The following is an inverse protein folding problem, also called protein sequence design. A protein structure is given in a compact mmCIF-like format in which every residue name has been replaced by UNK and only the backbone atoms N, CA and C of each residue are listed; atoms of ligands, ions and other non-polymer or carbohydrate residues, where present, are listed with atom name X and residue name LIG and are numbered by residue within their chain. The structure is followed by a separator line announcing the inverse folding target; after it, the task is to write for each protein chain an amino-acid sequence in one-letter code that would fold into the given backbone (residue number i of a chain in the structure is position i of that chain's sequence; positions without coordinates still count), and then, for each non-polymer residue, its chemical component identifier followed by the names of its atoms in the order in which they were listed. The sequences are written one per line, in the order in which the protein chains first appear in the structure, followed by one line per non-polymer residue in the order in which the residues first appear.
data_IF_628405825068
#
_entry.id   IF_628405825068
#
_cell.length_a   1.000
_cell.length_b   1.000
_cell.length_c   1.000
_cell.angle_alpha   90.00
_cell.angle_beta   90.00
_cell.angle_gamma   90.00
#
_symmetry.space_group_name_H-M   'P 1'
#
loop_
_entity.id
_entity.type
_entity.pdbx_description
1 polymer ?
#
# COMPACT_ATOMS: atom_id res chain seq x y z
N UNK A 1 -12.75 -18.04 -2.52
CA UNK A 1 -13.79 -16.79 -2.77
C UNK A 1 -12.73 -15.65 -2.27
N UNK A 2 -13.16 -14.31 -3.08
CA UNK A 2 -12.10 -13.66 -3.46
C UNK A 2 -11.61 -12.92 -2.24
N UNK A 3 -10.50 -12.83 -1.60
CA UNK A 3 -10.29 -12.32 -0.66
C UNK A 3 -10.11 -10.87 -0.71
N UNK A 4 -10.94 -9.97 0.27
CA UNK A 4 -10.61 -8.58 0.76
C UNK A 4 -9.80 -8.00 -0.12
N UNK A 5 -8.24 -8.80 0.57
CA UNK A 5 -7.07 -7.72 0.51
C UNK A 5 -5.78 -8.91 -0.48
N UNK A 6 -6.82 -9.58 -1.35
CA UNK A 6 -5.76 -9.75 -2.41
C UNK A 6 -4.55 -9.00 -3.00
N UNK A 7 -5.39 -7.77 -3.86
CA UNK A 7 -4.63 -6.58 -4.31
C UNK A 7 -3.40 -6.50 -3.15
N UNK A 8 -3.95 -6.35 -1.61
CA UNK A 8 -2.68 -5.87 -0.89
C UNK A 8 -2.16 -6.41 -0.48
N UNK A 9 -2.23 -7.76 -0.81
CA UNK A 9 -1.33 -9.29 -0.49
C UNK A 9 0.05 -8.49 -1.62
N UNK A 10 -0.20 -8.27 -2.97
CA UNK A 10 0.53 -8.02 -3.66
C UNK A 10 1.55 -6.79 -3.40
N UNK A 11 1.19 -5.90 -2.47
CA UNK A 11 1.73 -4.65 -2.05
C UNK A 11 2.47 -4.86 -0.45
N UNK A 12 2.86 -6.44 -0.53
CA UNK A 12 3.39 -6.64 0.59
C UNK A 12 4.49 -7.50 1.18
N UNK A 13 5.03 -7.25 1.76
CA UNK A 13 6.41 -8.08 1.93
C UNK A 13 6.80 -8.37 3.56
N UNK A 14 6.51 -9.24 4.01
CA UNK A 14 6.75 -9.52 5.55
C UNK A 14 8.07 -9.75 5.98
N UNK A 15 9.34 -9.24 4.99
CA UNK A 15 10.52 -9.07 5.25
C UNK A 15 11.33 -8.14 5.54
N UNK A 16 11.96 -7.61 6.30
CA UNK A 16 12.47 -6.82 7.55
C UNK A 16 13.65 -6.43 6.66
N UNK A 17 14.00 -6.86 5.55
CA UNK A 17 15.15 -6.23 4.53
C UNK A 17 14.59 -5.55 3.33
N UNK A 18 15.13 -4.26 3.26
CA UNK A 18 14.56 -3.41 2.06
C UNK A 18 14.86 -4.10 0.91
N UNK A 19 15.95 -4.73 0.80
CA UNK A 19 16.34 -5.19 -0.49
C UNK A 19 15.39 -6.03 -1.24
N UNK A 20 14.97 -7.36 0.05
CA UNK A 20 14.27 -8.07 -0.51
C UNK A 20 12.57 -7.34 -1.03
N UNK A 21 12.13 -6.42 -0.05
CA UNK A 21 11.21 -5.85 -0.42
C UNK A 21 11.01 -5.22 -2.01
N UNK A 22 12.04 -4.20 -2.18
CA UNK A 22 12.60 -3.64 -3.47
C UNK A 22 12.93 -4.65 -4.86
N UNK A 23 12.67 -6.07 -4.51
CA UNK A 23 13.12 -6.97 -5.39
C UNK A 23 11.47 -7.05 -5.65
N UNK A 24 10.30 -7.52 -4.34
CA UNK A 24 9.11 -7.44 -4.97
C UNK A 24 8.18 -6.05 -5.64
N UNK A 25 8.43 -4.98 -5.49
CA UNK A 25 8.51 -4.07 -5.63
C UNK A 25 8.79 -4.21 -7.31
N UNK A 26 9.42 -4.27 -7.42
CA UNK A 26 9.89 -4.15 -9.47
C UNK A 26 9.55 -5.64 -9.76
N UNK A 27 9.65 -6.44 -9.64
CA UNK A 27 9.00 -7.57 -9.83
C UNK A 27 7.70 -7.49 -10.93
N UNK A 28 7.04 -6.76 -9.82
CA UNK A 28 5.58 -6.91 -10.26
C UNK A 28 5.75 -5.25 -11.02
N UNK A 29 6.30 -4.56 -11.76
CA UNK A 29 6.07 -4.15 -13.28
C UNK A 29 6.18 -5.43 -14.26
N UNK A 30 6.55 -6.34 -14.28
CA UNK A 30 6.18 -7.32 -14.96
C UNK A 30 5.00 -7.94 -15.38
N UNK A 31 4.21 -8.15 -14.21
CA UNK A 31 2.66 -8.25 -13.75
C UNK A 31 1.94 -6.79 -13.80
N UNK A 32 2.27 -6.21 -14.09
CA UNK A 32 1.06 -4.52 -14.12
C UNK A 32 2.22 -3.75 -14.96
N UNK A 33 2.15 -3.91 -16.24
CA UNK A 33 3.13 -3.16 -17.54
C UNK A 33 3.07 -1.70 -17.56
N UNK A 34 1.87 -1.15 -16.84
CA UNK A 34 1.76 0.13 -17.21
C UNK A 34 1.48 1.41 -15.96
N UNK A 35 2.05 0.31 -14.83
CA UNK A 35 2.65 0.94 -13.57
C UNK A 35 3.65 2.01 -13.71
N UNK A 36 3.65 3.31 -13.06
CA UNK A 36 4.93 3.95 -13.20
C UNK A 36 5.52 3.99 -11.76
N UNK A 37 4.91 3.58 -11.16
CA UNK A 37 5.21 3.44 -9.58
C UNK A 37 4.65 2.49 -9.01
N UNK A 38 5.36 1.34 -8.13
CA UNK A 38 5.03 -0.01 -7.44
C UNK A 38 5.85 0.48 -6.08
N UNK A 39 4.50 0.04 -5.02
CA UNK A 39 4.98 0.05 -3.75
C UNK A 39 4.26 -0.81 -3.13
N UNK A 40 5.53 -1.06 -1.92
CA UNK A 40 5.34 -2.40 -1.39
C UNK A 40 6.02 -1.91 0.23
N UNK A 41 4.73 -2.58 0.98
CA UNK A 41 5.01 -2.32 2.45
C UNK A 41 5.39 -3.01 2.96
N UNK A 42 6.15 -3.26 3.98
CA UNK A 42 7.90 -4.11 4.31
C UNK A 42 7.29 -4.20 6.20
N UNK A 43 8.52 -4.40 6.86
CA UNK A 43 8.63 -4.86 8.23
C UNK A 43 8.23 -4.85 8.99
N UNK A 44 6.87 -5.15 9.29
CA UNK A 44 5.40 -5.59 9.65
C UNK A 44 4.54 -7.41 9.18
N UNK A 45 4.56 -7.70 10.58
CA UNK A 45 3.64 -9.36 10.34
C UNK A 45 2.30 -8.68 9.43
N UNK A 46 1.78 -9.22 8.22
CA UNK A 46 0.44 -9.49 7.49
C UNK A 46 -0.59 -9.10 8.20
N UNK A 47 -0.62 -9.58 9.06
CA UNK A 47 -1.85 -9.95 10.49
C UNK A 47 -2.20 -8.27 10.68
N UNK A 48 -0.94 -7.79 11.57
CA UNK A 48 -0.77 -6.28 11.79
C UNK A 48 -1.38 -5.15 10.99
N UNK A 49 -0.82 -5.49 9.42
CA UNK A 49 -1.68 -4.80 8.40
C UNK A 49 -2.98 -4.63 8.69
N UNK A 50 -3.52 -5.96 8.59
CA UNK A 50 -4.96 -6.07 8.08
C UNK A 50 -6.22 -5.64 9.23
N UNK A 51 -5.45 -5.89 10.38
CA UNK A 51 -6.00 -5.52 11.28
C UNK A 51 -6.04 -3.89 11.70
N UNK A 52 -4.89 -3.29 11.33
CA UNK A 52 -5.01 -1.97 11.34
C UNK A 52 -6.22 -1.04 9.76
N UNK A 53 -6.22 -2.27 9.31
CA UNK A 53 -7.55 -1.74 8.11
C UNK A 53 -8.74 -1.71 8.85
N UNK A 54 -8.64 -3.15 9.49
CA UNK A 54 -10.42 -3.48 10.26
C UNK A 54 -10.32 -2.07 11.18
N UNK A 55 -9.83 -2.22 12.08
CA UNK A 55 -9.85 -1.35 12.86
C UNK A 55 -10.30 -0.27 12.66
N UNK A 56 -9.45 0.94 11.69
CA UNK A 56 -9.76 2.25 10.98
C UNK A 56 -10.96 1.81 10.46
N UNK A 57 -11.63 1.60 10.00
CA UNK A 57 -13.44 0.83 9.69
C UNK A 57 -14.02 0.79 10.33
N UNK A 58 -14.10 -0.09 11.47
CA UNK A 58 -14.77 -0.17 12.39
C UNK A 58 -14.68 1.40 13.39
N UNK A 59 -13.51 1.90 13.48
CA UNK A 59 -13.71 3.21 14.25
C UNK A 59 -14.66 4.24 13.77
N UNK A 60 -14.08 4.65 12.60
CA UNK A 60 -15.26 5.40 11.93
C UNK A 60 -16.37 5.19 11.62
N UNK A 61 -17.08 3.94 12.22
CA UNK A 61 -18.29 3.46 12.32
C UNK A 61 -18.89 3.76 13.37
N UNK A 62 -18.28 3.47 14.66
CA UNK A 62 -18.49 3.79 15.95
C UNK A 62 -18.25 5.39 16.07
N UNK A 63 -17.94 6.80 15.61
CA UNK A 63 -18.29 7.42 15.38
C UNK A 63 -16.95 8.27 16.50
N UNK A 64 -15.93 7.20 17.13
CA UNK A 64 -15.24 8.08 17.69
C UNK A 64 -13.41 8.10 16.92
N UNK A 65 -12.74 9.37 17.33
CA UNK A 65 -11.64 9.42 16.64
C UNK A 65 -11.00 8.67 17.86
N UNK A 66 -10.37 7.63 17.85
CA UNK A 66 -9.11 7.06 18.60
C UNK A 66 -7.81 7.28 17.97
N UNK A 67 -7.04 7.78 18.98
CA UNK A 67 -5.24 7.99 18.61
C UNK A 67 -4.51 6.74 18.55
N UNK A 68 -5.15 6.38 17.35
CA UNK A 68 -4.83 5.17 16.38
C UNK A 68 -3.62 5.20 15.30
N UNK A 69 -2.89 5.01 14.93
CA UNK A 69 -2.31 5.06 13.79
C UNK A 69 -2.73 5.11 12.36
N UNK A 70 -3.69 4.41 12.46
CA UNK A 70 -4.66 3.80 11.18
C UNK A 70 -6.52 4.70 11.54
N UNK A 71 -6.77 5.46 10.44
CA UNK A 71 -7.73 5.76 10.47
C UNK A 71 -8.34 5.89 8.91
N UNK A 72 -9.87 5.62 8.88
CA UNK A 72 -10.74 5.79 7.39
C UNK A 72 -11.49 7.18 7.47
N UNK A 73 -12.16 7.08 6.20
CA UNK A 73 -12.96 8.45 5.64
C UNK A 73 -13.62 7.33 4.48
N UNK A 74 -14.92 7.81 4.88
CA UNK A 74 -15.74 7.56 3.44
C UNK A 74 -15.65 8.77 2.19
N UNK A 75 -14.93 8.39 1.53
CA UNK A 75 -15.26 9.30 -0.08
C UNK A 75 -16.18 8.38 -1.33
N UNK A 76 -15.88 8.80 -2.51
CA UNK A 76 -16.51 8.47 -3.57
C UNK A 76 -15.72 7.92 -4.63
N UNK A 77 -16.09 7.61 -5.38
CA UNK A 77 -14.92 7.13 -6.58
C UNK A 77 -15.90 7.02 -7.98
N UNK A 78 -16.40 7.49 -8.92
CA UNK A 78 -16.54 7.46 -9.80
C UNK A 78 -18.25 7.16 -9.71
N UNK A 79 -19.07 8.05 -8.94
CA UNK A 79 -20.61 7.51 -8.18
C UNK A 79 -21.27 6.56 -7.21
N UNK A 80 -19.82 6.07 -6.84
CA UNK A 80 -19.88 4.78 -6.08
C UNK A 80 -18.93 5.13 -4.31
N UNK A 81 -19.46 5.17 -3.39
CA UNK A 81 -19.05 5.24 -2.18
C UNK A 81 -17.71 4.49 -2.15
N UNK A 82 -16.43 4.59 -1.57
CA UNK A 82 -15.35 4.08 -0.97
C UNK A 82 -14.28 4.11 -0.05
N UNK A 83 -14.15 3.56 1.09
CA UNK A 83 -13.21 3.57 1.75
C UNK A 83 -11.88 4.33 1.84
N UNK A 84 -11.57 5.07 2.35
CA UNK A 84 -10.10 5.66 2.49
C UNK A 84 -9.08 5.47 3.59
N UNK A 85 -9.04 4.19 3.53
CA UNK A 85 -7.82 3.96 4.85
C UNK A 85 -6.51 4.69 4.93
N UNK A 86 -6.46 5.30 6.08
CA UNK A 86 -4.84 5.63 6.03
C UNK A 86 -4.33 5.31 7.41
N UNK A 87 -3.09 4.47 7.16
CA UNK A 87 -2.57 3.81 7.60
C UNK A 87 -0.88 4.31 7.99
N UNK A 88 -0.42 5.04 9.58
CA UNK A 88 0.90 5.80 9.39
C UNK A 88 1.80 4.95 9.72
N UNK A 89 2.89 5.62 10.07
CA UNK A 89 3.92 4.76 10.45
C UNK A 89 5.00 3.44 10.22
N UNK A 90 4.44 3.08 9.03
CA UNK A 90 4.80 1.88 8.12
C UNK A 90 6.44 2.23 7.73
N UNK A 91 7.13 1.02 7.52
CA UNK A 91 7.93 1.00 6.64
C UNK A 91 7.25 0.95 4.68
N UNK A 92 8.01 1.03 3.90
CA UNK A 92 7.75 1.34 2.61
C UNK A 92 8.74 1.55 1.32
N UNK A 93 8.78 0.44 0.32
CA UNK A 93 9.54 1.10 -0.79
C UNK A 93 8.74 1.05 -1.71
N UNK A 94 9.58 2.21 -2.42
CA UNK A 94 9.05 2.89 -3.51
C UNK A 94 9.91 2.42 -4.88
N UNK A 95 9.45 1.04 -6.05
CA UNK A 95 10.12 1.08 -7.28
C UNK A 95 9.32 2.08 -8.68
N UNK A 96 9.98 2.86 -8.87
CA UNK A 96 9.79 4.03 -10.09
C UNK A 96 10.45 3.96 -11.04
N UNK A 97 9.37 3.36 -12.32
CA UNK A 97 10.00 3.03 -13.53
C UNK A 97 10.46 4.16 -14.53
N UNK A 98 11.43 4.36 -15.23
CA UNK A 98 12.31 5.31 -16.12
C UNK A 98 12.37 5.15 -17.41
N UNK A 99 12.06 5.74 -18.35
CA UNK A 99 12.34 5.06 -19.40
C UNK A 99 13.74 6.87 -19.77
N UNK A 100 15.49 5.75 -19.87
CA UNK A 100 16.13 6.04 -20.06
C UNK A 100 16.68 5.86 -21.62
N UNK A 101 16.57 6.52 -22.77
CA UNK A 101 16.84 6.10 -23.86
C UNK A 101 16.23 4.65 -24.44
N UNK A 102 15.15 4.68 -24.04
CA UNK A 102 14.22 3.62 -24.47
C UNK A 102 14.65 2.37 -24.02
N UNK A 103 15.16 2.12 -23.12
CA UNK A 103 15.51 1.07 -21.68
C UNK A 103 14.81 1.39 -20.64
N UNK A 104 14.10 0.54 -20.27
CA UNK A 104 13.82 0.42 -18.84
C UNK A 104 14.50 0.35 -17.90
N UNK A 105 14.76 1.97 -16.90
CA UNK A 105 15.24 2.14 -15.89
C UNK A 105 14.62 2.00 -14.08
N UNK A 106 15.24 1.73 -13.36
CA UNK A 106 14.19 1.50 -12.42
C UNK A 106 14.53 2.23 -11.09
N UNK A 107 14.22 3.19 -10.29
CA UNK A 107 14.56 3.76 -9.10
C UNK A 107 13.96 2.99 -7.98
N UNK A 108 14.43 2.63 -7.20
CA UNK A 108 14.47 2.27 -5.71
C UNK A 108 14.14 2.73 -4.51
N UNK A 109 13.93 3.17 -3.99
CA UNK A 109 13.54 4.11 -2.57
C UNK A 109 13.09 3.83 -1.42
N UNK A 110 14.00 3.58 -0.15
CA UNK A 110 13.56 3.34 0.87
C UNK A 110 12.65 4.27 1.71
N UNK A 111 11.49 3.99 2.61
CA UNK A 111 11.05 4.73 3.34
C UNK A 111 10.57 4.93 4.98
N UNK A 112 10.52 5.00 5.73
CA UNK A 112 10.18 4.71 6.76
C UNK A 112 9.15 5.98 7.68
N UNK A 113 8.49 6.08 8.56
CA UNK A 113 7.56 6.59 9.57
C UNK A 113 6.35 6.96 8.01
N UNK A 114 5.97 6.05 7.39
CA UNK A 114 5.31 6.41 6.26
C UNK A 114 3.77 6.21 6.18
N UNK A 115 3.31 6.78 5.67
CA UNK A 115 1.68 7.07 5.24
C UNK A 115 1.51 6.65 3.66
N UNK A 116 0.56 5.38 4.10
CA UNK A 116 -0.16 4.80 2.99
C UNK A 116 -1.32 4.72 2.96
N UNK A 117 -2.25 5.02 2.25
CA UNK A 117 -3.44 5.18 1.68
C UNK A 117 -4.25 3.88 0.85
N UNK A 118 -5.15 3.54 1.75
CA UNK A 118 -5.46 1.59 1.37
C UNK A 118 -7.04 2.39 0.70
N UNK A 119 -7.12 2.37 -0.89
CA UNK A 119 -8.60 1.96 -1.24
C UNK A 119 -9.64 0.88 -1.11
N UNK A 120 -10.39 1.05 -0.81
CA UNK A 120 -11.63 -0.13 -0.44
C UNK A 120 -12.70 0.06 -0.95
N UNK A 121 -13.44 -1.07 -1.73
CA UNK A 121 -14.60 -0.89 -2.12
C UNK A 121 -16.31 -0.94 -0.73
N UNK A 122 -16.90 -0.19 -0.41
CA UNK A 122 -18.13 -0.84 0.46
C UNK A 122 -18.62 -1.91 -0.14
N UNK A 123 -18.94 -2.89 1.06
CA UNK A 123 -19.97 -3.98 0.72
C UNK A 123 -21.24 -3.70 0.58
N UNK A 124 -22.12 -4.18 0.00
CA UNK A 124 -23.77 -3.84 -0.10
C UNK A 124 -24.41 -3.16 -0.06
N UNK A 125 -23.71 -1.41 -0.65
CA UNK A 125 -24.35 -0.04 -0.58
C UNK A 125 -24.68 0.15 0.30
N UNK A 126 -24.63 -0.45 2.18
CA UNK A 126 -25.07 -0.18 3.32
C UNK A 126 -23.71 0.21 3.78
N UNK A 127 -23.37 1.18 4.09
CA UNK A 127 -22.10 1.05 5.31
C UNK A 127 -22.30 0.98 6.88
N UNK A 128 -21.85 -0.35 6.67
CA UNK A 128 -20.55 -0.28 7.32
C UNK A 128 -19.18 -1.27 6.95
N UNK A 129 -19.69 -2.07 6.12
CA UNK A 129 -18.65 -2.85 5.51
C UNK A 129 -17.61 -2.80 4.77
N UNK A 130 -16.19 -3.12 5.50
CA UNK A 130 -15.36 -2.85 4.58
C UNK A 130 -15.79 -4.13 3.53
N UNK A 131 -15.04 -3.85 1.49
CA UNK A 131 -14.94 -4.74 0.85
C UNK A 131 -13.96 -5.14 -0.06
N UNK A 132 -13.93 -5.36 -1.04
CA UNK A 132 -12.70 -5.31 -1.84
C UNK A 132 -11.31 -3.65 -1.65
N UNK A 133 -10.56 -4.27 -1.62
CA UNK A 133 -8.75 -3.39 -1.51
C UNK A 133 -8.74 -3.27 -3.07
N UNK A 134 -8.81 -2.34 -3.66
CA UNK A 134 -8.73 -1.85 -4.88
C UNK A 134 -7.55 -0.99 -5.28
N UNK A 135 -6.95 -0.14 -4.55
CA UNK A 135 -5.94 0.71 -4.67
C UNK A 135 -4.71 0.83 -3.40
N UNK A 136 -3.66 1.13 -3.76
CA UNK A 136 -2.76 1.59 -2.80
C UNK A 136 -1.95 2.46 -3.24
N UNK A 137 -1.75 3.22 -2.75
CA UNK A 137 -0.93 4.92 -2.76
C UNK A 137 -0.23 5.37 -1.36
N UNK A 138 1.16 5.26 -1.39
CA UNK A 138 2.01 5.79 -0.83
C UNK A 138 2.18 7.16 -0.84
N UNK A 139 1.58 8.24 0.61
CA UNK A 139 1.62 9.22 0.87
C UNK A 139 3.12 10.10 0.88
N UNK A 140 2.89 10.05 1.95
CA UNK A 140 4.36 11.00 2.50
C UNK A 140 5.41 10.05 3.77
N UNK A 141 6.77 9.75 3.35
CA UNK A 141 8.02 9.39 3.78
C UNK A 141 8.84 9.50 4.25
N UNK A 142 9.66 9.22 5.56
CA UNK A 142 10.83 9.47 5.62
C UNK A 142 11.94 8.84 4.54
N UNK A 143 12.31 10.18 3.60
CA UNK A 143 13.78 9.57 2.80
C UNK A 143 14.96 8.53 3.48
N UNK A 144 14.77 7.37 3.65
CA UNK A 144 15.98 6.63 3.91
C UNK A 144 17.22 6.14 3.26
N UNK A 145 17.16 6.01 1.89
CA UNK A 145 18.09 5.82 1.55
C UNK A 145 17.31 5.27 -0.91
N UNK A 146 18.74 5.04 -0.96
CA UNK A 146 18.65 4.84 -2.50
C UNK A 146 18.98 3.25 -2.45
N UNK A 147 17.81 2.23 -2.69
CA UNK A 147 18.50 0.70 -2.69
C UNK A 147 18.84 0.88 -4.32
N UNK A 148 20.34 -0.39 -3.79
CA UNK A 148 20.83 -1.25 -5.53
C UNK A 148 20.62 -2.42 -4.84
N UNK A 149 19.80 -3.11 -6.28
CA UNK A 149 19.64 -4.91 -6.20
C UNK A 149 21.11 -5.00 -6.52
N UNK A 150 22.26 -6.13 -5.92
CA UNK A 150 22.63 -6.90 -6.20
C UNK A 150 23.10 -7.35 -7.36
N UNK A 151 22.00 -7.55 -8.34
CA UNK A 151 22.60 -8.24 -10.15
C UNK A 151 21.91 -7.07 -10.47
N UNK A 152 22.40 -5.98 -10.86
CA UNK A 152 22.14 -5.25 -11.81
C UNK A 152 23.66 -5.29 -12.71
N UNK A 153 24.04 -6.26 -13.31
CA UNK A 153 24.66 -6.38 -14.92
C UNK A 153 23.77 -6.81 -15.85
#
# INVERSE_FOLDING_TARGET
MPNEFEFLEKHFDPTDVPEEAAKTARERFGLFPNARTSTVIYGLPWQTLVDAIVAAVDNYNYGEIFDTPSFATMGEFAGRPQWNIIITGLRYVNATRKADKGVPTYILTDYNNGTVVVNAQVLGNNPPMLGDIVHLQAGFGEFVSNIKLKNEI
#
